data_IF_178574431090
#
_entry.id   IF_178574431090
#
_cell.length_a   1.000
_cell.length_b   1.000
_cell.length_c   1.000
_cell.angle_alpha   90.00
_cell.angle_beta   90.00
_cell.angle_gamma   90.00
#
_symmetry.space_group_name_H-M   'P 1'
#
loop_
_entity.id
_entity.type
_entity.pdbx_description
1 polymer ?
#
# COMPACT_ATOMS: atom_id res chain seq x y z
N UNK A 1 18.19 -22.42 35.29
CA UNK A 1 18.11 -23.51 34.69
C UNK A 1 16.95 -24.17 34.66
N UNK A 2 15.52 -23.62 34.28
CA UNK A 2 14.47 -24.29 34.32
C UNK A 2 14.04 -25.49 33.55
N UNK A 3 14.28 -26.72 34.07
CA UNK A 3 12.93 -27.83 33.15
C UNK A 3 11.88 -27.68 33.11
N UNK A 4 11.52 -28.03 31.44
CA UNK A 4 10.30 -27.85 31.33
C UNK A 4 10.00 -29.40 30.95
N UNK A 5 8.84 -29.45 31.34
CA UNK A 5 7.95 -30.71 31.71
C UNK A 5 7.32 -30.56 30.38
N UNK A 6 7.01 -31.59 29.34
CA UNK A 6 6.07 -32.12 28.89
C UNK A 6 4.63 -32.27 28.43
N UNK A 7 3.91 -31.73 28.16
CA UNK A 7 2.20 -31.96 28.45
C UNK A 7 1.80 -33.69 28.06
N UNK A 8 1.04 -34.46 28.87
CA UNK A 8 0.95 -35.63 28.35
C UNK A 8 -0.09 -35.73 27.30
N UNK A 9 -0.02 -36.59 26.53
CA UNK A 9 -1.16 -36.97 25.45
C UNK A 9 -2.13 -37.68 25.55
N UNK A 10 -3.18 -37.47 25.80
CA UNK A 10 -4.95 -37.99 26.14
C UNK A 10 -5.56 -38.39 25.34
N UNK A 11 -5.38 -39.51 24.35
CA UNK A 11 -6.23 -39.60 23.35
C UNK A 11 -7.90 -40.44 23.93
N UNK A 12 -8.86 -39.65 23.49
CA UNK A 12 -9.83 -40.96 24.56
C UNK A 12 -10.79 -41.28 23.18
N UNK A 13 -11.12 -42.71 22.77
CA UNK A 13 -11.82 -43.34 22.39
C UNK A 13 -12.75 -43.37 22.17
N UNK A 14 -13.75 -42.79 21.62
CA UNK A 14 -15.20 -43.38 21.21
C UNK A 14 -15.82 -43.94 19.75
N UNK A 15 -16.41 -45.33 20.38
CA UNK A 15 -16.71 -46.02 19.03
C UNK A 15 -17.98 -45.94 18.87
N UNK A 16 -17.95 -44.93 17.78
CA UNK A 16 -19.84 -45.30 17.34
C UNK A 16 -19.35 -45.77 16.15
N UNK A 17 -20.45 -47.00 16.10
CA UNK A 17 -20.38 -47.69 14.91
C UNK A 17 -21.39 -47.31 13.58
N UNK A 18 -20.98 -46.73 12.59
CA UNK A 18 -22.62 -46.96 11.73
C UNK A 18 -22.32 -46.74 10.30
N UNK A 19 -21.67 -47.00 9.69
CA UNK A 19 -21.50 -47.40 8.29
C UNK A 19 -20.40 -46.02 7.09
N UNK A 20 -19.71 -47.19 6.80
CA UNK A 20 -18.36 -46.75 5.23
C UNK A 20 -17.57 -45.69 5.63
N UNK A 21 -16.44 -45.88 6.40
CA UNK A 21 -14.83 -46.09 5.55
C UNK A 21 -14.76 -44.66 5.51
N UNK A 22 -14.08 -43.83 5.91
CA UNK A 22 -12.72 -43.01 5.80
C UNK A 22 -12.41 -42.39 7.65
N UNK A 23 -10.94 -42.98 8.38
CA UNK A 23 -11.09 -42.17 9.23
C UNK A 23 -9.90 -41.21 8.74
N UNK A 24 -9.87 -39.97 9.20
CA UNK A 24 -9.17 -38.60 9.45
C UNK A 24 -9.74 -38.62 10.94
N UNK A 25 -7.82 -38.52 11.25
CA UNK A 25 -8.06 -38.22 12.90
C UNK A 25 -7.67 -36.67 12.98
N UNK A 26 -9.13 -36.24 13.86
CA UNK A 26 -8.88 -34.41 13.94
C UNK A 26 -8.73 -34.51 15.39
N UNK A 27 -7.81 -33.87 15.77
CA UNK A 27 -7.11 -33.47 16.94
C UNK A 27 -8.38 -31.96 17.55
N UNK A 28 -9.39 -31.85 17.87
CA UNK A 28 -9.61 -30.95 18.36
C UNK A 28 -9.47 -30.76 19.92
N UNK A 29 -8.67 -29.63 19.88
CA UNK A 29 -8.61 -28.77 21.32
C UNK A 29 -10.31 -27.95 21.92
N UNK A 30 -10.59 -29.05 23.46
CA UNK A 30 -11.85 -28.36 23.83
C UNK A 30 -10.91 -27.30 24.72
N UNK A 31 -11.63 -26.56 25.06
CA UNK A 31 -11.24 -25.35 26.36
C UNK A 31 -12.38 -24.32 26.00
N UNK A 32 -13.70 -25.07 27.22
CA UNK A 32 -14.80 -24.51 27.12
C UNK A 32 -14.41 -24.70 28.75
N UNK A 33 -14.51 -23.59 29.85
CA UNK A 33 -14.84 -22.98 30.67
C UNK A 33 -13.68 -21.83 31.42
N UNK A 34 -13.46 -20.66 31.12
CA UNK A 34 -13.69 -19.49 32.29
C UNK A 34 -13.93 -18.29 31.88
N UNK A 35 -15.16 -17.63 31.71
CA UNK A 35 -16.01 -16.55 30.89
C UNK A 35 -15.41 -15.61 31.86
N UNK A 36 -15.48 -14.32 30.95
CA UNK A 36 -15.53 -13.03 30.96
C UNK A 36 -14.59 -12.32 31.86
N UNK A 37 -13.64 -11.68 30.42
CA UNK A 37 -13.34 -10.50 30.83
C UNK A 37 -13.53 -9.78 29.40
N UNK A 38 -14.86 -8.53 28.80
CA UNK A 38 -14.84 -8.08 27.67
C UNK A 38 -13.84 -7.06 27.39
N UNK A 39 -12.94 -6.60 27.06
CA UNK A 39 -12.90 -5.27 26.10
C UNK A 39 -12.27 -3.89 27.36
N UNK A 40 -10.88 -4.01 27.36
CA UNK A 40 -9.98 -3.04 27.51
C UNK A 40 -8.75 -3.50 27.48
N UNK A 41 -7.45 -2.83 27.32
CA UNK A 41 -6.39 -2.87 27.19
C UNK A 41 -5.61 -3.76 25.89
N UNK A 42 -5.50 -3.24 24.64
CA UNK A 42 -4.46 -3.37 23.80
C UNK A 42 -4.04 -1.91 24.46
N UNK A 43 -3.02 -2.29 25.49
CA UNK A 43 -2.10 -1.27 26.24
C UNK A 43 -1.29 -0.07 25.21
N UNK A 44 -1.81 1.17 25.36
CA UNK A 44 -1.38 2.34 25.03
C UNK A 44 0.15 2.14 25.80
N UNK A 45 0.92 1.53 24.45
CA UNK A 45 2.12 1.94 24.88
C UNK A 45 2.75 2.59 23.52
N UNK A 46 2.16 3.95 22.95
CA UNK A 46 2.79 4.86 22.06
C UNK A 46 3.67 4.93 22.58
N UNK A 47 4.90 5.07 22.59
CA UNK A 47 6.42 5.38 23.08
C UNK A 47 6.52 7.04 23.49
N UNK A 48 6.59 7.42 24.80
CA UNK A 48 7.29 8.80 25.15
C UNK A 48 8.56 9.50 23.70
N UNK A 49 7.29 10.46 22.98
CA UNK A 49 8.19 11.79 22.69
C UNK A 49 9.75 11.94 21.98
N UNK A 50 9.36 10.88 21.08
CA UNK A 50 10.38 11.23 19.69
C UNK A 50 9.33 11.57 18.61
N UNK A 51 8.86 12.03 18.04
CA UNK A 51 8.05 12.23 17.04
C UNK A 51 8.58 11.31 15.69
N UNK A 52 7.12 10.45 15.91
CA UNK A 52 7.99 9.30 14.86
C UNK A 52 7.89 9.75 13.50
N UNK A 53 8.67 9.63 12.91
CA UNK A 53 9.62 10.07 12.21
C UNK A 53 8.95 9.55 10.25
N UNK A 54 8.14 9.84 9.89
CA UNK A 54 7.61 9.25 8.60
C UNK A 54 7.52 9.95 7.52
N UNK A 55 7.64 9.89 6.11
CA UNK A 55 7.82 10.19 5.09
C UNK A 55 9.49 11.13 5.40
N UNK A 56 10.25 10.67 5.30
CA UNK A 56 11.63 11.49 5.53
C UNK A 56 12.63 9.99 5.17
N UNK A 57 13.72 10.89 4.97
CA UNK A 57 14.60 9.83 4.74
C UNK A 57 15.60 9.02 5.61
N UNK A 58 15.43 9.68 6.53
CA UNK A 58 15.49 8.54 7.74
C UNK A 58 14.82 7.06 7.99
N UNK A 59 13.39 7.33 7.32
CA UNK A 59 12.57 5.94 7.62
C UNK A 59 12.41 5.36 6.11
N UNK A 60 13.59 5.70 5.42
CA UNK A 60 13.11 5.53 4.01
C UNK A 60 11.98 5.64 3.11
N UNK A 61 11.40 7.34 3.32
CA UNK A 61 9.90 7.81 3.54
C UNK A 61 9.05 6.69 3.92
N UNK A 62 9.26 5.66 4.93
CA UNK A 62 7.61 4.94 5.37
C UNK A 62 6.34 6.04 5.42
N UNK A 63 5.39 6.14 4.85
CA UNK A 63 4.04 6.47 5.21
C UNK A 63 3.50 6.89 6.32
N UNK A 64 3.12 7.80 6.40
CA UNK A 64 2.73 8.31 7.98
C UNK A 64 1.48 8.26 8.24
N UNK A 65 0.64 7.21 6.97
CA UNK A 65 -0.94 7.15 7.48
C UNK A 65 -1.36 5.67 6.50
N UNK A 66 -1.65 4.61 7.15
CA UNK A 66 -2.28 3.86 6.60
C UNK A 66 -2.86 3.75 5.20
N UNK A 67 -2.37 2.51 4.48
CA UNK A 67 -2.82 2.43 2.76
C UNK A 67 -4.29 2.92 2.93
N UNK A 68 -4.83 2.10 3.78
CA UNK A 68 -6.44 2.32 3.84
C UNK A 68 -7.18 3.76 3.87
N UNK A 69 -7.10 4.51 4.82
CA UNK A 69 -7.22 6.10 5.32
C UNK A 69 -6.57 6.74 3.67
N UNK A 70 -5.36 6.20 3.30
CA UNK A 70 -4.88 7.04 2.42
C UNK A 70 -5.70 6.85 0.76
N UNK A 71 -5.86 5.59 0.59
CA UNK A 71 -6.50 5.00 -0.54
C UNK A 71 -8.35 6.45 -0.45
N UNK A 72 -8.39 6.11 0.57
CA UNK A 72 -10.16 6.86 0.58
C UNK A 72 -10.16 8.44 0.24
N UNK A 73 -8.99 8.98 1.00
CA UNK A 73 -8.59 10.05 0.63
C UNK A 73 -8.31 10.67 -0.93
N UNK A 74 -7.78 9.29 -1.81
CA UNK A 74 -7.34 9.74 -2.63
C UNK A 74 -8.11 9.35 -3.80
N UNK A 75 -9.19 8.64 -3.66
CA UNK A 75 -10.04 7.36 -3.95
C UNK A 75 -11.45 9.16 -4.42
N UNK A 76 -11.40 9.96 -2.88
CA UNK A 76 -12.41 11.15 -3.56
C UNK A 76 -11.70 12.26 -4.29
N UNK A 77 -10.73 12.50 -4.08
CA UNK A 77 -10.16 13.53 -5.14
C UNK A 77 -10.40 12.68 -6.87
N UNK A 78 -10.20 11.78 -6.59
CA UNK A 78 -10.55 11.14 -8.42
C UNK A 78 -11.91 11.28 -8.46
N UNK A 79 -12.94 10.87 -8.02
CA UNK A 79 -14.66 11.08 -8.36
C UNK A 79 -14.54 12.41 -8.44
N UNK A 80 -13.88 13.74 -8.30
CA UNK A 80 -13.98 14.76 -8.52
C UNK A 80 -13.77 15.49 -9.74
N UNK A 81 -12.24 14.52 -9.83
CA UNK A 81 -11.28 15.62 -11.06
C UNK A 81 -10.59 14.49 -12.01
N UNK A 82 -11.31 13.10 -11.99
CA UNK A 82 -10.84 12.48 -13.04
C UNK A 82 -11.87 11.71 -13.58
N UNK A 83 -11.88 10.91 -14.55
CA UNK A 83 -12.93 10.26 -15.59
C UNK A 83 -13.01 9.34 -14.53
N UNK A 84 -14.39 8.40 -14.39
CA UNK A 84 -14.56 7.08 -14.12
C UNK A 84 -13.96 5.92 -14.69
N UNK A 85 -13.82 6.04 -15.74
CA UNK A 85 -13.15 4.72 -16.64
C UNK A 85 -11.56 4.88 -16.23
N UNK A 86 -10.68 6.01 -15.12
CA UNK A 86 -9.58 5.98 -14.70
C UNK A 86 -9.71 5.46 -12.85
N UNK A 87 -10.52 5.54 -12.68
CA UNK A 87 -11.42 5.92 -10.97
C UNK A 87 -10.36 4.17 -10.40
N UNK A 88 -9.77 2.88 -11.00
CA UNK A 88 -9.48 2.31 -10.34
C UNK A 88 -7.77 2.08 -10.89
N UNK A 89 -7.54 3.24 -10.79
CA UNK A 89 -5.83 3.71 -10.74
C UNK A 89 -5.27 4.33 -9.54
N UNK A 90 -7.06 4.35 -8.52
CA UNK A 90 -6.65 5.72 -7.46
C UNK A 90 -6.89 4.70 -6.47
N UNK A 91 -5.47 4.26 -5.87
CA UNK A 91 -5.47 3.38 -5.22
C UNK A 91 -3.46 3.13 -5.13
N UNK A 92 -2.72 3.43 -3.82
CA UNK A 92 -1.41 3.52 -3.63
C UNK A 92 -1.56 1.96 -3.71
N UNK A 93 -0.62 1.51 -5.26
CA UNK A 93 0.08 -0.04 -5.70
C UNK A 93 1.35 0.83 -5.28
N UNK A 94 2.09 -0.61 -4.29
CA UNK A 94 3.37 -0.17 -4.34
C UNK A 94 4.00 -1.58 -4.27
N UNK A 95 3.58 -2.37 -5.00
CA UNK A 95 3.98 -3.50 -5.56
C UNK A 95 4.45 -3.38 -7.07
N UNK A 96 5.54 -3.33 -7.81
CA UNK A 96 5.86 -3.36 -8.77
C UNK A 96 5.35 -3.95 -9.81
N UNK A 97 5.19 -5.24 -9.84
CA UNK A 97 4.39 -5.89 -10.78
C UNK A 97 2.80 -5.76 -10.80
N UNK A 98 2.35 -5.91 -9.60
CA UNK A 98 0.88 -5.21 -9.47
C UNK A 98 0.52 -3.46 -10.48
N UNK A 99 1.27 -2.63 -9.61
CA UNK A 99 1.07 -1.31 -10.49
C UNK A 99 1.54 -1.22 -11.87
N UNK A 100 2.28 -2.00 -12.74
CA UNK A 100 2.75 -2.04 -13.48
C UNK A 100 1.75 -2.49 -14.68
N UNK A 101 1.06 -3.52 -14.27
CA UNK A 101 -0.30 -4.59 -14.63
C UNK A 101 -1.12 -3.74 -14.51
N UNK A 102 -1.61 -2.66 -13.53
CA UNK A 102 -2.75 -1.53 -13.69
C UNK A 102 -2.37 -0.87 -14.25
N UNK A 103 -1.36 0.03 -14.57
CA UNK A 103 -1.20 0.93 -15.58
C UNK A 103 -1.14 0.28 -17.00
N UNK A 104 -0.72 -0.67 -17.28
CA UNK A 104 -0.99 -1.59 -18.89
C UNK A 104 -2.50 -1.62 -19.00
N UNK A 105 -3.58 -2.16 -18.20
CA UNK A 105 -4.61 -2.53 -17.92
C UNK A 105 -5.37 -1.16 -18.56
N UNK A 106 -5.18 -0.12 -17.41
CA UNK A 106 -5.92 0.74 -17.95
C UNK A 106 -5.79 1.89 -19.29
N UNK A 107 -4.41 1.88 -19.60
CA UNK A 107 -4.33 1.98 -21.63
C UNK A 107 -4.89 1.18 -22.23
N UNK A 108 -4.36 -0.17 -22.10
CA UNK A 108 -5.06 -0.66 -22.92
C UNK A 108 -6.61 -0.93 -23.08
N UNK A 109 -7.03 -1.09 -21.66
CA UNK A 109 -8.48 -1.12 -21.82
C UNK A 109 -9.24 -0.10 -22.86
N UNK A 110 -8.54 1.18 -23.10
CA UNK A 110 -9.19 2.11 -23.60
C UNK A 110 -9.67 3.03 -22.61
N UNK A 111 -10.37 2.57 -21.47
CA UNK A 111 -10.98 3.45 -20.45
C UNK A 111 -10.47 4.69 -19.49
N UNK A 112 -8.96 4.62 -19.49
CA UNK A 112 -8.30 5.97 -19.31
C UNK A 112 -7.30 6.06 -19.95
N UNK A 113 -7.33 7.93 -20.61
CA UNK A 113 -6.14 8.25 -21.57
C UNK A 113 -5.42 8.53 -20.82
N UNK A 114 -3.85 8.67 -21.36
CA UNK A 114 -3.08 8.85 -20.52
C UNK A 114 -2.94 10.20 -20.11
N UNK A 115 -3.39 11.24 -21.09
CA UNK A 115 -3.66 12.31 -20.56
C UNK A 115 -4.51 12.97 -18.85
N UNK A 116 -4.84 11.76 -18.54
CA UNK A 116 -5.36 12.23 -17.41
C UNK A 116 -4.87 11.50 -16.27
N UNK A 117 -3.25 10.87 -16.68
CA UNK A 117 -2.35 10.21 -15.23
C UNK A 117 -1.98 11.58 -14.75
N UNK A 118 -1.75 12.78 -15.00
CA UNK A 118 -1.39 14.03 -14.86
C UNK A 118 -2.06 14.23 -13.41
N UNK A 119 -3.61 14.60 -13.39
CA UNK A 119 -4.25 14.75 -12.75
C UNK A 119 -4.69 13.48 -11.86
N UNK A 120 -4.26 12.25 -12.04
CA UNK A 120 -4.24 11.29 -11.04
C UNK A 120 -3.37 11.65 -9.86
N UNK A 121 -2.27 11.82 -10.21
CA UNK A 121 -0.77 11.67 -9.54
C UNK A 121 -0.98 13.44 -8.91
N UNK A 122 -1.50 14.62 -9.57
CA UNK A 122 -2.04 15.79 -8.66
C UNK A 122 -3.04 14.94 -7.70
N UNK A 123 -4.02 14.23 -7.80
CA UNK A 123 -4.72 13.65 -6.50
C UNK A 123 -3.94 12.71 -5.82
N UNK A 124 -2.90 11.73 -6.11
CA UNK A 124 -1.88 11.15 -5.03
C UNK A 124 -1.28 11.91 -4.82
N UNK A 125 -0.98 12.97 -4.65
CA UNK A 125 0.45 13.75 -4.02
C UNK A 125 -0.52 14.26 -3.03
N UNK A 126 -1.71 14.84 -3.03
CA UNK A 126 -2.35 15.78 -2.33
C UNK A 126 -1.59 17.02 -2.40
N UNK A 127 -1.38 17.53 -3.59
CA UNK A 127 -0.60 19.01 -3.45
C UNK A 127 1.16 18.88 -2.35
N UNK A 128 1.68 17.65 -2.39
CA UNK A 128 2.97 17.98 -1.52
C UNK A 128 3.72 17.66 -2.85
N UNK A 129 5.20 18.28 -2.83
CA UNK A 129 6.50 17.67 -3.18
C UNK A 129 6.98 16.61 -2.41
N UNK A 130 7.22 15.64 -3.27
CA UNK A 130 7.86 14.08 -3.31
C UNK A 130 9.12 14.13 -4.09
N UNK A 131 9.52 14.98 -4.45
CA UNK A 131 10.61 14.61 -5.05
C UNK A 131 12.05 13.90 -4.93
N UNK A 132 12.15 14.77 -3.21
CA UNK A 132 13.30 13.94 -2.30
C UNK A 132 13.15 12.92 -2.57
N UNK A 133 11.80 11.69 -2.13
CA UNK A 133 11.67 10.75 -2.03
C UNK A 133 11.88 9.93 -3.58
N UNK A 134 11.04 10.29 -4.54
CA UNK A 134 11.42 9.83 -6.14
C UNK A 134 13.24 10.28 -6.21
N UNK A 135 13.95 11.32 -6.05
CA UNK A 135 15.57 11.07 -6.09
C UNK A 135 16.12 10.01 -5.61
N UNK A 136 15.45 9.70 -4.07
CA UNK A 136 15.77 8.34 -3.39
C UNK A 136 15.95 7.11 -3.71
N UNK A 137 14.55 7.26 -4.49
CA UNK A 137 14.13 5.77 -4.89
C UNK A 137 14.53 5.51 -6.01
N UNK A 138 15.49 6.40 -6.88
CA UNK A 138 16.37 6.64 -8.47
C UNK A 138 15.24 6.77 -9.83
N UNK A 139 14.66 7.47 -9.46
CA UNK A 139 13.19 8.11 -10.03
C UNK A 139 14.21 9.03 -11.63
N UNK A 140 15.47 9.32 -11.24
CA UNK A 140 15.97 10.44 -11.55
C UNK A 140 17.93 9.90 -12.25
N UNK A 141 17.83 8.77 -12.25
CA UNK A 141 18.99 7.84 -12.74
C UNK A 141 18.93 8.19 -14.44
N UNK A 142 19.87 7.80 -14.59
CA UNK A 142 20.42 8.16 -16.03
C UNK A 142 20.32 6.89 -16.41
N UNK A 143 20.56 5.99 -16.00
CA UNK A 143 20.32 4.36 -16.49
C UNK A 143 18.48 4.18 -17.30
N UNK A 144 18.30 5.39 -16.45
CA UNK A 144 16.22 5.23 -17.42
C UNK A 144 16.85 5.72 -18.54
N UNK A 145 17.66 6.75 -19.08
CA UNK A 145 17.57 7.64 -20.29
C UNK A 145 16.86 8.58 -20.40
N UNK A 146 15.79 9.21 -19.08
CA UNK A 146 15.34 10.00 -19.08
C UNK A 146 15.63 11.20 -17.91
N UNK A 147 16.48 11.08 -17.42
CA UNK A 147 17.56 12.27 -16.39
C UNK A 147 16.13 12.42 -15.24
N UNK A 148 16.38 13.49 -14.88
CA UNK A 148 15.42 14.58 -13.94
C UNK A 148 14.27 15.09 -14.56
N UNK A 149 13.43 14.01 -15.74
CA UNK A 149 12.47 14.38 -16.22
C UNK A 149 11.27 13.54 -15.73
N UNK A 150 11.65 12.04 -14.78
CA UNK A 150 10.50 11.75 -14.17
C UNK A 150 10.03 12.43 -12.88
N UNK A 151 10.97 13.42 -12.34
CA UNK A 151 10.46 14.68 -11.21
C UNK A 151 9.86 15.17 -10.74
N UNK A 152 9.09 15.77 -12.14
CA UNK A 152 7.64 16.52 -12.29
C UNK A 152 6.77 15.77 -12.30
N UNK A 153 6.87 14.25 -12.45
CA UNK A 153 5.48 13.53 -11.62
C UNK A 153 5.47 13.18 -9.89
N UNK A 154 6.25 13.98 -9.33
CA UNK A 154 6.56 13.83 -7.71
C UNK A 154 5.94 15.01 -7.46
N UNK A 155 6.05 16.30 -7.99
CA UNK A 155 5.84 17.26 -7.62
C UNK A 155 4.61 17.75 -9.15
N UNK A 156 3.42 17.33 -8.93
CA UNK A 156 2.22 17.41 -10.21
C UNK A 156 1.55 18.42 -9.73
N UNK A 157 1.80 19.47 -8.84
CA UNK A 157 1.30 20.41 -8.16
C UNK A 157 2.33 21.84 -8.18
N UNK A 158 3.29 21.63 -8.40
CA UNK A 158 4.52 22.42 -8.60
C UNK A 158 4.88 23.18 -9.82
N UNK A 159 5.59 24.05 -9.67
CA UNK A 159 5.62 25.24 -10.64
C UNK A 159 6.06 24.44 -12.15
N UNK A 160 6.67 23.42 -12.44
CA UNK A 160 6.91 22.56 -13.10
C UNK A 160 5.80 22.19 -13.70
N UNK A 161 4.49 21.74 -13.02
CA UNK A 161 3.50 20.49 -13.29
C UNK A 161 3.58 19.60 -14.14
N UNK A 162 2.39 18.94 -14.92
CA UNK A 162 1.91 18.02 -15.63
C UNK A 162 0.92 18.53 -16.49
N UNK A 163 1.70 19.63 -17.91
CA UNK A 163 0.71 20.09 -18.66
C UNK A 163 0.69 19.37 -19.77
N UNK A 164 1.97 18.21 -19.77
CA UNK A 164 1.35 17.52 -20.72
C UNK A 164 2.21 16.04 -20.83
N UNK A 165 1.87 14.63 -20.83
CA UNK A 165 2.38 13.43 -21.42
C UNK A 165 3.08 13.05 -22.80
N UNK A 166 4.00 13.37 -22.80
CA UNK A 166 4.81 12.53 -24.22
C UNK A 166 5.10 11.39 -24.01
N UNK A 167 5.24 10.74 -25.29
CA UNK A 167 5.81 9.02 -25.27
C UNK A 167 7.16 8.60 -24.46
N UNK A 168 8.03 9.61 -23.95
CA UNK A 168 9.25 9.87 -23.72
C UNK A 168 8.91 9.59 -21.99
N UNK A 169 7.74 9.81 -21.67
CA UNK A 169 7.42 9.97 -20.07
C UNK A 169 6.89 8.71 -19.87
N UNK A 170 6.28 8.15 -20.53
CA UNK A 170 6.03 6.12 -20.30
C UNK A 170 6.97 5.54 -19.55
N UNK A 171 7.98 5.98 -19.74
CA UNK A 171 9.46 5.24 -18.77
C UNK A 171 9.69 5.92 -17.40
N UNK A 172 9.00 6.95 -17.24
CA UNK A 172 8.58 7.34 -15.98
C UNK A 172 7.31 7.07 -15.31
N UNK A 173 6.44 6.81 -16.17
CA UNK A 173 4.93 6.03 -15.73
C UNK A 173 4.81 4.62 -15.31
N UNK A 174 6.16 3.69 -16.09
CA UNK A 174 6.27 2.46 -15.85
C UNK A 174 7.10 1.97 -14.46
N UNK A 175 7.34 3.22 -13.72
CA UNK A 175 7.82 3.18 -12.51
C UNK A 175 6.77 3.89 -11.66
N UNK A 176 5.16 3.33 -12.07
CA UNK A 176 4.02 3.58 -11.07
C UNK A 176 4.19 3.29 -9.98
N UNK A 177 4.71 2.53 -8.62
CA UNK A 177 4.98 1.96 -7.53
C UNK A 177 5.95 2.88 -6.68
N UNK A 178 7.14 3.35 -7.57
CA UNK A 178 7.73 4.59 -7.17
C UNK A 178 6.97 5.99 -6.77
N UNK A 179 6.38 5.87 -8.15
CA UNK A 179 5.47 7.38 -7.61
C UNK A 179 4.13 7.26 -6.67
N UNK A 180 3.42 6.02 -6.85
CA UNK A 180 2.54 5.65 -5.52
C UNK A 180 3.26 5.68 -4.21
N UNK A 181 4.36 5.20 -4.13
CA UNK A 181 5.05 4.75 -2.83
C UNK A 181 4.78 6.39 -2.17
N UNK A 182 6.04 7.19 -3.02
CA UNK A 182 6.05 8.55 -2.41
C UNK A 182 5.27 9.50 -2.69
N UNK A 183 4.16 9.19 -3.16
CA UNK A 183 3.32 10.47 -2.90
C UNK A 183 1.82 9.65 -1.84
N UNK A 184 1.99 8.02 -1.42
CA UNK A 184 1.54 7.88 -0.30
C UNK A 184 2.39 8.47 1.30
N UNK A 185 3.99 8.62 0.76
CA UNK A 185 4.87 8.82 1.66
C UNK A 185 4.46 10.34 2.07
N UNK A 186 4.02 11.41 1.44
CA UNK A 186 3.91 12.75 1.44
C UNK A 186 2.68 13.05 2.43
N UNK A 187 1.64 11.91 2.62
CA UNK A 187 -0.02 12.13 2.86
C UNK A 187 1.02 12.56 4.37
N UNK A 188 -0.10 13.99 5.10
CA UNK A 188 0.43 14.23 6.60
C UNK A 188 -0.83 14.16 7.14
N UNK A 189 -1.42 13.61 8.36
CA UNK A 189 -2.40 13.58 9.53
C UNK A 189 -3.18 15.40 9.30
N UNK A 190 -4.12 15.81 8.48
CA UNK A 190 -4.37 16.67 9.13
C UNK A 190 -5.46 17.21 10.10
#
# INVERSE_FOLDING_TARGET
>A
MSNKEMPKLNCILLILALYSSVFIAQCVVDDSAQKQQDQQQVSENVATDEQQKCGTKETDFSPCLPREKSDELFKHCCQQYVPAGCHHLCQYETDELIARNLLLQAVKSKKCDLKHMGTILYCASQNQDNRKCCSHLNLSDAKLGVGERCLRFCDPGGEAGISSIARSDVTCLFNWNVLMYCHHSGIKMV
#
